data_IF_233888826692
#
_entry.id   IF_233888826692
#
_cell.length_a   1.000
_cell.length_b   1.000
_cell.length_c   1.000
_cell.angle_alpha   90.00
_cell.angle_beta   90.00
_cell.angle_gamma   90.00
#
_symmetry.space_group_name_H-M   'P 1'
#
loop_
_entity.id
_entity.type
_entity.pdbx_description
1 polymer ?
#
# COMPACT_ATOMS: atom_id res chain seq x y z
N UNK A 1 54.85 -65.49 -108.32
CA UNK A 1 53.83 -63.99 -107.91
C UNK A 1 53.38 -64.21 -106.88
N UNK A 2 54.36 -63.79 -105.45
CA UNK A 2 53.53 -63.18 -104.46
C UNK A 2 53.92 -62.00 -104.11
N UNK A 3 54.65 -60.90 -104.76
CA UNK A 3 54.56 -59.63 -104.45
C UNK A 3 53.44 -58.85 -104.40
N UNK A 4 52.77 -58.78 -104.77
CA UNK A 4 51.98 -57.78 -105.68
C UNK A 4 51.11 -58.01 -103.88
N UNK A 5 51.08 -58.72 -103.27
CA UNK A 5 49.91 -58.65 -102.07
C UNK A 5 50.45 -58.22 -100.88
N UNK A 6 52.09 -58.70 -100.71
CA UNK A 6 52.97 -58.07 -99.56
C UNK A 6 53.06 -56.46 -100.03
N UNK A 7 53.08 -55.93 -100.92
CA UNK A 7 53.60 -54.26 -101.33
C UNK A 7 52.18 -53.66 -100.79
N UNK A 8 50.52 -54.07 -101.04
CA UNK A 8 49.63 -53.78 -100.94
C UNK A 8 49.47 -53.93 -99.30
N UNK A 9 49.55 -54.64 -98.56
CA UNK A 9 50.25 -55.01 -97.29
C UNK A 9 50.75 -54.01 -96.89
N UNK A 10 51.55 -53.62 -96.75
CA UNK A 10 52.97 -53.17 -96.16
C UNK A 10 52.71 -51.39 -96.72
N UNK A 11 51.92 -51.15 -97.70
CA UNK A 11 51.38 -50.14 -98.09
C UNK A 11 50.42 -49.17 -96.97
N UNK A 12 49.44 -50.66 -96.71
CA UNK A 12 48.54 -49.90 -95.76
C UNK A 12 48.98 -49.97 -94.15
N UNK A 13 49.76 -50.94 -94.07
CA UNK A 13 50.44 -50.44 -92.33
C UNK A 13 51.12 -49.25 -92.17
N UNK A 14 51.65 -48.61 -93.12
CA UNK A 14 52.27 -47.49 -93.49
C UNK A 14 51.26 -46.40 -93.35
N UNK A 15 49.85 -46.29 -93.64
CA UNK A 15 48.94 -45.20 -93.72
C UNK A 15 47.97 -45.16 -93.00
N UNK A 16 47.70 -46.69 -92.27
CA UNK A 16 47.56 -47.15 -90.57
C UNK A 16 48.40 -46.32 -90.10
N UNK A 17 49.25 -46.45 -89.40
CA UNK A 17 50.31 -45.21 -88.77
C UNK A 17 50.62 -44.19 -88.91
N UNK A 18 49.88 -43.62 -89.91
CA UNK A 18 50.52 -42.08 -90.13
C UNK A 18 48.64 -41.65 -89.82
N UNK A 19 47.89 -42.45 -90.07
CA UNK A 19 46.60 -42.48 -89.50
C UNK A 19 46.10 -41.87 -87.79
N UNK A 20 47.05 -43.02 -87.22
CA UNK A 20 47.11 -42.96 -85.70
C UNK A 20 47.96 -42.09 -84.94
N UNK A 21 49.19 -41.50 -85.65
CA UNK A 21 49.83 -40.33 -85.51
C UNK A 21 49.16 -39.07 -85.50
N UNK A 22 48.02 -38.90 -86.89
CA UNK A 22 47.08 -37.98 -87.15
C UNK A 22 46.41 -37.71 -86.00
N UNK A 23 45.83 -38.79 -86.00
CA UNK A 23 44.84 -38.84 -84.64
C UNK A 23 45.41 -38.69 -83.17
N UNK A 24 46.37 -39.05 -82.89
CA UNK A 24 47.37 -38.05 -81.52
C UNK A 24 47.69 -37.53 -81.23
N UNK A 25 47.93 -36.82 -82.52
CA UNK A 25 48.28 -34.98 -82.29
C UNK A 25 46.97 -34.49 -82.60
N UNK A 26 45.65 -34.51 -83.15
CA UNK A 26 44.53 -33.95 -83.01
C UNK A 26 43.68 -34.26 -81.88
N UNK A 27 44.20 -35.18 -80.89
CA UNK A 27 43.87 -35.57 -79.76
C UNK A 27 44.49 -34.79 -78.75
N UNK A 28 45.53 -34.61 -78.96
CA UNK A 28 46.65 -33.56 -78.40
C UNK A 28 46.66 -32.11 -78.10
N UNK A 29 46.36 -31.46 -79.86
CA UNK A 29 45.35 -30.44 -79.85
C UNK A 29 44.40 -30.07 -78.96
N UNK A 30 43.21 -31.04 -79.21
CA UNK A 30 42.48 -30.99 -78.85
C UNK A 30 41.81 -30.82 -77.30
N UNK A 31 42.93 -31.75 -76.84
CA UNK A 31 42.98 -31.32 -75.12
C UNK A 31 43.68 -30.00 -74.82
N UNK A 32 44.94 -29.46 -75.27
CA UNK A 32 45.21 -28.72 -74.91
C UNK A 32 44.16 -27.60 -75.22
N UNK A 33 43.71 -27.38 -76.11
CA UNK A 33 42.74 -26.45 -76.48
C UNK A 33 41.57 -26.64 -75.53
N UNK A 34 40.94 -27.51 -75.01
CA UNK A 34 39.67 -27.91 -73.83
C UNK A 34 40.63 -27.55 -72.54
N UNK A 35 41.77 -27.80 -72.34
CA UNK A 35 42.58 -27.29 -71.13
C UNK A 35 42.34 -25.50 -71.04
N UNK A 36 42.68 -24.79 -72.23
CA UNK A 36 43.35 -23.52 -71.77
C UNK A 36 42.15 -22.44 -72.09
N UNK A 37 40.40 -23.51 -72.73
CA UNK A 37 39.74 -22.65 -72.26
C UNK A 37 39.16 -23.11 -71.46
N UNK A 38 39.26 -24.32 -70.54
CA UNK A 38 38.70 -24.23 -68.96
C UNK A 38 39.39 -23.30 -68.25
N UNK A 39 40.25 -23.44 -68.44
CA UNK A 39 41.39 -22.99 -67.34
C UNK A 39 41.47 -20.73 -67.52
N UNK A 40 41.07 -20.60 -68.58
CA UNK A 40 40.24 -19.18 -69.34
C UNK A 40 39.32 -18.76 -68.57
N UNK A 41 37.91 -19.98 -68.62
CA UNK A 41 36.53 -19.57 -67.75
C UNK A 41 36.98 -19.94 -66.48
N UNK A 42 37.83 -20.41 -65.58
CA UNK A 42 37.99 -20.14 -64.67
C UNK A 42 38.58 -19.08 -63.90
N UNK A 43 39.28 -18.45 -64.76
CA UNK A 43 39.83 -17.50 -64.23
C UNK A 43 39.42 -16.26 -64.12
N UNK A 44 38.46 -16.35 -65.85
CA UNK A 44 37.30 -14.86 -65.77
C UNK A 44 35.84 -15.47 -64.52
N UNK A 45 35.89 -16.39 -64.11
CA UNK A 45 34.72 -16.45 -62.61
C UNK A 45 35.01 -16.32 -61.49
N UNK A 46 36.68 -16.56 -61.19
CA UNK A 46 37.69 -16.08 -60.57
C UNK A 46 37.82 -14.83 -60.29
N UNK A 47 38.20 -13.89 -61.33
CA UNK A 47 38.64 -12.57 -61.25
C UNK A 47 37.21 -11.79 -60.46
N UNK A 48 35.77 -12.00 -61.43
CA UNK A 48 34.76 -11.65 -61.33
C UNK A 48 34.01 -12.27 -60.29
N UNK A 49 34.39 -12.94 -59.62
CA UNK A 49 33.94 -13.14 -58.14
C UNK A 49 35.28 -12.49 -56.73
N UNK A 50 36.36 -12.20 -57.16
CA UNK A 50 37.13 -11.58 -56.46
C UNK A 50 36.41 -10.10 -56.30
N UNK A 51 36.76 -9.16 -57.63
CA UNK A 51 36.05 -8.04 -57.85
C UNK A 51 34.38 -7.56 -56.84
N UNK A 52 33.79 -8.61 -57.00
CA UNK A 52 32.82 -8.37 -56.29
C UNK A 52 32.30 -8.53 -54.26
N UNK A 53 34.05 -8.73 -54.20
CA UNK A 53 34.15 -8.75 -52.47
C UNK A 53 33.43 -10.03 -51.88
N UNK A 54 32.74 -10.92 -52.84
CA UNK A 54 31.86 -11.60 -51.64
C UNK A 54 31.71 -11.98 -49.84
N UNK A 55 33.06 -11.97 -49.68
CA UNK A 55 33.59 -12.68 -48.40
C UNK A 55 33.23 -11.21 -47.73
N UNK A 56 33.60 -10.12 -47.65
CA UNK A 56 34.04 -8.96 -47.28
C UNK A 56 32.37 -8.22 -47.16
N UNK A 57 31.54 -8.50 -48.43
CA UNK A 57 30.18 -8.08 -48.08
C UNK A 57 29.51 -9.15 -46.78
N UNK A 58 29.70 -10.37 -47.11
CA UNK A 58 29.36 -11.04 -45.92
C UNK A 58 29.59 -11.02 -44.17
N UNK A 59 31.00 -10.19 -44.09
CA UNK A 59 31.44 -10.18 -43.01
C UNK A 59 30.84 -8.67 -42.65
N UNK A 60 30.90 -7.53 -43.42
CA UNK A 60 30.06 -6.80 -43.03
C UNK A 60 28.57 -7.06 -42.63
N UNK A 61 27.96 -8.13 -43.50
CA UNK A 61 26.66 -8.17 -43.13
C UNK A 61 26.37 -8.68 -42.10
N UNK A 62 27.41 -9.55 -41.25
CA UNK A 62 27.13 -9.87 -40.26
C UNK A 62 27.58 -9.50 -38.96
N UNK A 63 28.40 -7.92 -38.96
CA UNK A 63 28.44 -7.25 -38.04
C UNK A 63 27.55 -6.51 -38.04
N UNK A 64 26.92 -5.84 -38.76
CA UNK A 64 25.35 -5.16 -39.13
C UNK A 64 24.52 -6.12 -38.06
N UNK A 65 24.47 -7.41 -38.63
CA UNK A 65 23.55 -8.37 -37.76
C UNK A 65 23.42 -8.13 -36.13
N UNK A 66 25.17 -8.47 -36.09
CA UNK A 66 25.37 -8.43 -34.58
C UNK A 66 25.27 -7.23 -33.52
N UNK A 67 25.63 -6.00 -34.61
CA UNK A 67 25.34 -4.63 -34.16
C UNK A 67 23.89 -4.51 -33.56
N UNK A 68 23.08 -5.17 -34.65
CA UNK A 68 20.89 -4.85 -34.12
C UNK A 68 20.79 -5.77 -33.21
N UNK A 69 21.38 -7.14 -32.77
CA UNK A 69 20.78 -8.13 -32.17
C UNK A 69 21.37 -7.44 -30.59
N UNK A 70 22.35 -6.81 -30.56
CA UNK A 70 22.90 -6.42 -29.21
C UNK A 70 21.97 -5.08 -28.78
N UNK A 71 21.73 -4.11 -29.95
CA UNK A 71 20.76 -2.95 -29.75
C UNK A 71 19.66 -3.25 -29.57
N UNK A 72 18.84 -4.66 -30.26
CA UNK A 72 17.87 -4.90 -30.19
C UNK A 72 17.48 -5.36 -28.13
N UNK A 73 19.00 -6.01 -27.95
CA UNK A 73 18.87 -6.49 -27.00
C UNK A 73 18.40 -5.39 -25.51
N UNK A 74 19.43 -4.84 -25.62
CA UNK A 74 19.63 -3.36 -24.61
C UNK A 74 18.22 -2.90 -24.79
N UNK A 75 17.94 -2.51 -26.51
CA UNK A 75 16.74 -2.02 -26.02
C UNK A 75 15.09 -2.58 -25.47
N UNK A 76 14.95 -3.95 -25.69
CA UNK A 76 14.33 -5.05 -24.73
C UNK A 76 14.30 -4.99 -23.22
N UNK A 77 15.73 -4.98 -23.08
CA UNK A 77 15.38 -4.91 -21.52
C UNK A 77 15.34 -3.86 -20.65
N UNK A 78 15.90 -2.64 -21.41
CA UNK A 78 15.46 -0.81 -21.03
C UNK A 78 13.47 -1.12 -20.90
N UNK A 79 13.17 -1.62 -21.90
CA UNK A 79 12.13 -1.65 -22.03
C UNK A 79 10.96 -2.59 -21.46
N UNK A 80 11.32 -3.72 -20.80
CA UNK A 80 11.05 -4.12 -19.79
C UNK A 80 11.06 -3.72 -18.59
N UNK A 81 12.41 -3.66 -18.13
CA UNK A 81 12.46 -2.38 -16.81
C UNK A 81 11.54 -1.27 -16.54
N UNK A 82 11.76 -0.74 -17.72
CA UNK A 82 10.52 0.30 -17.59
C UNK A 82 9.44 0.06 -17.34
N UNK A 83 8.85 -1.07 -18.04
CA UNK A 83 7.48 -1.74 -17.31
C UNK A 83 7.27 -2.07 -16.62
N UNK A 84 8.29 -3.09 -15.74
CA UNK A 84 8.21 -3.13 -14.14
C UNK A 84 7.87 -2.27 -13.13
N UNK A 85 8.99 -1.27 -13.18
CA UNK A 85 9.15 -0.12 -12.39
C UNK A 85 7.74 0.68 -12.44
N UNK A 86 7.28 0.63 -13.75
CA UNK A 86 5.94 1.44 -13.68
C UNK A 86 4.66 0.75 -13.25
N UNK A 87 4.88 -0.63 -13.71
CA UNK A 87 3.88 -1.58 -12.87
C UNK A 87 3.83 -1.44 -11.40
N UNK A 88 5.50 -1.46 -10.62
CA UNK A 88 5.52 -1.28 -9.11
C UNK A 88 5.20 -0.55 -8.86
N UNK A 89 5.04 0.76 -9.52
CA UNK A 89 4.49 1.82 -9.02
C UNK A 89 2.90 2.09 -8.77
N UNK A 90 2.45 1.99 -9.64
CA UNK A 90 1.10 1.96 -10.21
C UNK A 90 0.71 0.84 -8.86
N UNK A 91 1.07 -0.07 -8.84
CA UNK A 91 0.83 -1.60 -7.70
C UNK A 91 1.16 -0.88 -6.12
N UNK A 92 2.39 0.01 -5.58
CA UNK A 92 2.50 0.98 -4.70
C UNK A 92 1.13 1.90 -4.27
N UNK A 93 1.19 2.79 -5.28
CA UNK A 93 0.37 3.82 -5.30
C UNK A 93 -1.03 3.07 -4.86
N UNK A 94 -1.36 2.18 -5.55
CA UNK A 94 -3.29 1.47 -5.67
C UNK A 94 -3.23 0.68 -3.96
N UNK A 95 -1.66 0.30 -3.24
CA UNK A 95 -1.88 -0.18 -2.01
C UNK A 95 -1.86 0.37 -0.75
N UNK A 96 -1.47 1.69 -1.25
CA UNK A 96 -0.80 2.89 -0.57
C UNK A 96 -2.22 3.72 -0.55
N UNK A 97 -3.33 3.31 -1.17
CA UNK A 97 -4.69 4.48 -1.38
C UNK A 97 -5.58 3.48 -0.90
N UNK A 98 -5.82 2.23 0.01
CA UNK A 98 -6.13 1.31 0.83
C UNK A 98 -6.61 1.81 2.11
N UNK A 99 -8.13 2.16 2.32
CA UNK A 99 -8.68 2.43 3.26
C UNK A 99 -8.74 1.64 4.56
N UNK A 100 -8.10 0.16 4.33
CA UNK A 100 -9.33 -0.38 5.30
C UNK A 100 -7.93 -0.27 6.81
N UNK A 101 -7.03 0.01 6.70
CA UNK A 101 -6.18 0.19 7.90
C UNK A 101 -6.52 1.55 8.60
N UNK A 102 -7.21 2.39 7.54
CA UNK A 102 -7.59 3.79 8.27
C UNK A 102 -8.62 3.22 8.98
N UNK A 103 -9.76 3.19 8.12
CA UNK A 103 -10.69 2.45 8.57
C UNK A 103 -11.04 1.99 9.69
N UNK A 104 -10.33 1.25 9.87
CA UNK A 104 -10.31 -0.15 10.65
C UNK A 104 -9.87 0.66 12.71
N UNK A 105 -8.54 1.61 12.19
CA UNK A 105 -7.77 3.08 13.16
C UNK A 105 -9.05 3.58 13.75
N UNK A 106 -9.64 4.39 12.65
CA UNK A 106 -11.15 4.92 13.10
C UNK A 106 -12.33 4.02 13.51
N UNK A 107 -12.32 2.82 13.93
CA UNK A 107 -12.84 1.88 14.10
C UNK A 107 -13.05 1.84 15.78
N UNK A 108 -11.60 1.70 15.69
CA UNK A 108 -11.07 0.96 17.06
C UNK A 108 -11.03 2.15 18.08
N UNK A 109 -10.83 3.92 17.37
CA UNK A 109 -10.80 4.98 18.10
C UNK A 109 -12.20 5.27 18.51
N UNK A 110 -13.15 5.27 17.37
CA UNK A 110 -14.62 5.24 18.46
C UNK A 110 -15.41 4.16 19.11
N UNK A 111 -14.99 2.86 19.22
CA UNK A 111 -14.77 2.46 20.35
C UNK A 111 -14.44 2.93 21.78
N UNK A 112 -13.33 3.21 21.20
CA UNK A 112 -12.26 4.06 22.77
C UNK A 112 -13.20 4.95 23.16
N UNK A 113 -13.45 5.85 22.47
CA UNK A 113 -14.33 6.92 22.77
C UNK A 113 -16.08 7.26 23.27
N UNK A 114 -16.53 5.98 22.69
CA UNK A 114 -17.47 5.20 23.06
C UNK A 114 -17.77 4.77 24.90
N UNK A 115 -16.56 3.97 25.11
CA UNK A 115 -16.37 3.78 26.64
C UNK A 115 -15.96 4.32 27.46
N UNK A 116 -14.85 5.26 26.98
CA UNK A 116 -14.67 6.58 27.70
C UNK A 116 -15.74 7.61 27.74
N UNK A 117 -16.67 7.85 27.46
CA UNK A 117 -17.82 8.64 27.20
C UNK A 117 -19.02 7.98 28.25
N UNK A 118 -18.93 6.75 28.19
CA UNK A 118 -20.10 6.46 28.93
C UNK A 118 -19.39 6.10 30.51
N UNK A 119 -18.35 5.71 30.84
CA UNK A 119 -17.62 5.83 32.16
C UNK A 119 -17.58 7.57 32.54
N UNK A 120 -17.10 8.05 31.97
CA UNK A 120 -17.09 9.44 32.17
C UNK A 120 -18.59 10.21 32.31
N UNK A 121 -19.71 9.63 31.55
CA UNK A 121 -21.34 10.16 31.97
C UNK A 121 -21.54 9.33 33.44
N UNK A 122 -21.15 8.27 33.86
CA UNK A 122 -21.29 7.50 34.64
C UNK A 122 -20.63 8.23 36.21
N UNK A 123 -19.79 8.69 35.98
CA UNK A 123 -18.69 9.38 37.32
C UNK A 123 -19.59 10.24 37.37
N UNK A 124 -19.79 11.15 36.50
CA UNK A 124 -20.56 12.58 36.31
C UNK A 124 -21.84 12.18 37.12
N UNK A 125 -22.65 11.52 37.04
CA UNK A 125 -24.25 11.32 37.28
C UNK A 125 -23.64 10.71 38.80
N UNK A 126 -23.20 9.82 39.21
CA UNK A 126 -22.37 9.35 40.73
C UNK A 126 -22.28 10.49 41.40
N UNK A 127 -21.66 11.49 41.12
CA UNK A 127 -21.03 12.48 41.62
C UNK A 127 -21.90 14.06 41.99
N UNK A 128 -22.66 13.60 40.68
CA UNK A 128 -23.95 14.48 41.01
C UNK A 128 -25.15 14.17 42.26
N UNK A 129 -25.22 12.92 42.26
CA UNK A 129 -26.51 11.80 42.65
C UNK A 129 -25.60 11.91 44.12
N UNK A 130 -24.50 11.96 44.61
CA UNK A 130 -24.34 12.22 45.44
C UNK A 130 -24.11 13.60 46.68
N UNK A 131 -23.57 14.20 45.96
CA UNK A 131 -24.14 15.73 46.10
C UNK A 131 -25.36 16.65 46.08
N UNK A 132 -26.23 15.80 45.17
CA UNK A 132 -27.57 15.69 45.64
C UNK A 132 -27.86 15.59 47.14
N UNK A 133 -27.70 14.03 47.52
CA UNK A 133 -27.88 13.61 48.59
C UNK A 133 -27.31 14.17 49.82
N UNK A 134 -26.17 15.01 49.76
CA UNK A 134 -25.39 15.59 50.89
C UNK A 134 -26.09 17.29 50.81
N UNK A 135 -26.60 17.44 50.18
CA UNK A 135 -27.25 19.02 49.60
C UNK A 135 -28.82 18.84 50.46
N UNK A 136 -29.53 17.95 50.21
CA UNK A 136 -30.67 17.25 50.79
C UNK A 136 -30.68 16.77 52.64
N UNK A 137 -29.33 16.13 52.82
CA UNK A 137 -29.31 15.78 54.52
C UNK A 137 -28.75 17.10 55.11
N UNK A 138 -28.12 18.25 54.28
CA UNK A 138 -27.81 19.32 54.48
C UNK A 138 -28.97 20.60 55.09
N UNK A 139 -29.69 20.56 54.20
CA UNK A 139 -31.11 20.66 54.29
C UNK A 139 -31.90 20.44 55.38
N UNK A 140 -32.07 18.74 55.64
CA UNK A 140 -32.61 18.74 56.48
C UNK A 140 -32.27 19.04 58.05
N UNK A 141 -31.14 19.25 58.35
CA UNK A 141 -30.55 19.12 59.30
C UNK A 141 -30.59 20.65 59.93
N UNK A 142 -30.60 21.61 58.85
CA UNK A 142 -30.96 23.01 59.06
C UNK A 142 -32.65 23.24 59.31
N UNK A 143 -33.13 22.73 59.06
CA UNK A 143 -34.83 22.81 59.14
C UNK A 143 -35.15 22.55 60.36
N UNK A 144 -36.19 23.99 60.49
CA UNK A 144 -36.86 24.70 61.88
C UNK A 144 -37.75 23.17 62.53
N UNK A 145 -38.08 22.54 61.56
CA UNK A 145 -38.82 21.18 61.51
C UNK A 145 -37.89 19.81 61.99
N UNK A 146 -37.07 19.65 61.80
CA UNK A 146 -35.90 18.92 62.47
C UNK A 146 -35.09 19.32 63.60
N UNK A 147 -35.56 20.52 63.99
CA UNK A 147 -35.06 21.02 65.37
C UNK A 147 -36.37 20.68 66.33
N UNK A 148 -37.37 21.20 65.81
CA UNK A 148 -38.70 21.03 66.63
C UNK A 148 -38.94 18.88 66.74
N UNK A 149 -38.47 17.96 66.02
CA UNK A 149 -39.00 16.76 66.08
C UNK A 149 -37.71 16.11 67.03
N UNK A 150 -36.63 17.06 67.53
CA UNK A 150 -35.56 16.31 68.61
C UNK A 150 -35.85 17.17 69.84
N UNK A 151 -37.76 17.44 69.89
CA UNK A 151 -38.35 18.19 71.24
C UNK A 151 -37.34 19.42 71.45
N UNK A 152 -37.17 20.43 70.69
CA UNK A 152 -36.51 21.51 70.76
C UNK A 152 -38.18 22.29 71.14
N UNK A 153 -38.52 23.42 71.62
CA UNK A 153 -39.79 24.42 71.48
C UNK A 153 -39.34 25.64 71.02
N UNK A 154 -40.08 26.24 70.22
CA UNK A 154 -39.49 27.70 70.35
C UNK A 154 -41.22 28.82 70.80
N UNK A 155 -40.91 29.19 71.96
CA UNK A 155 -41.53 30.07 72.78
C UNK A 155 -41.58 31.74 72.16
N UNK A 156 -42.61 32.49 71.90
CA UNK A 156 -42.55 33.85 71.35
C UNK A 156 -43.82 34.26 72.21
N UNK A 157 -43.50 35.58 72.21
CA UNK A 157 -44.50 36.68 73.01
C UNK A 157 -45.82 36.33 71.96
N UNK A 158 -46.85 37.20 72.88
CA UNK A 158 -47.73 37.83 72.04
C UNK A 158 -48.33 38.67 70.56
N UNK A 159 -46.68 39.19 70.43
CA UNK A 159 -46.00 39.75 69.54
C UNK A 159 -45.63 39.26 68.19
N UNK A 160 -45.20 37.93 68.65
CA UNK A 160 -44.66 37.21 67.58
C UNK A 160 -42.77 37.21 67.84
N UNK A 161 -42.07 37.52 68.66
CA UNK A 161 -41.05 37.42 68.82
C UNK A 161 -40.11 36.25 69.56
N UNK A 162 -39.60 35.63 68.76
CA UNK A 162 -38.73 34.53 69.56
C UNK A 162 -38.53 34.76 71.07
N UNK A 163 -38.76 34.42 72.10
CA UNK A 163 -37.78 34.18 73.53
C UNK A 163 -36.38 33.54 73.21
N UNK A 164 -35.60 34.59 73.87
CA UNK A 164 -34.31 33.87 73.78
C UNK A 164 -33.67 33.64 75.34
N UNK A 165 -33.60 34.68 76.02
CA UNK A 165 -33.42 35.53 76.94
C UNK A 165 -34.22 35.61 78.16
N UNK A 166 -34.16 34.74 79.41
CA UNK A 166 -34.81 35.12 80.54
C UNK A 166 -35.71 36.65 80.98
N UNK A 167 -34.40 37.73 80.85
CA UNK A 167 -34.62 38.88 81.13
C UNK A 167 -35.39 39.49 79.67
N UNK A 168 -36.27 38.50 79.05
CA UNK A 168 -37.44 38.69 77.79
C UNK A 168 -38.64 39.12 78.37
N UNK A 169 -38.63 38.56 79.58
CA UNK A 169 -40.31 38.33 79.79
C UNK A 169 -40.57 38.16 81.14
N UNK A 170 -41.33 38.60 81.83
CA UNK A 170 -42.02 38.93 83.22
C UNK A 170 -43.12 37.83 83.80
N UNK A 171 -43.39 37.43 84.82
CA UNK A 171 -44.41 37.33 85.67
C UNK A 171 -45.94 37.63 85.51
N UNK A 172 -46.62 36.71 84.94
CA UNK A 172 -48.09 37.36 84.18
C UNK A 172 -48.26 37.15 82.37
N UNK A 173 -46.86 37.42 82.42
CA UNK A 173 -47.04 37.53 80.59
C UNK A 173 -47.09 36.44 80.04
N UNK A 174 -48.17 36.23 79.03
CA UNK A 174 -48.43 35.05 78.27
C UNK A 174 -47.51 34.99 76.83
N UNK A 175 -47.44 33.60 76.72
CA UNK A 175 -46.53 33.05 75.37
C UNK A 175 -47.39 32.11 75.14
N UNK A 176 -46.73 31.86 73.55
CA UNK A 176 -46.91 30.94 72.55
C UNK A 176 -45.68 30.13 72.42
N UNK A 177 -45.96 28.38 72.71
CA UNK A 177 -44.99 27.89 72.49
C UNK A 177 -45.10 26.78 71.15
N UNK A 178 -44.77 26.77 69.96
CA UNK A 178 -44.60 25.91 68.80
C UNK A 178 -43.66 24.83 69.33
N UNK A 179 -44.56 23.69 69.42
CA UNK A 179 -44.23 22.10 69.07
C UNK A 179 -44.31 21.91 67.83
N UNK A 180 -44.04 20.42 67.46
CA UNK A 180 -43.85 20.00 66.59
C UNK A 180 -45.09 19.80 65.82
N UNK A 181 -46.30 19.27 66.46
CA UNK A 181 -47.96 19.16 66.00
C UNK A 181 -48.92 20.08 66.62
N UNK A 182 -48.60 21.21 67.05
CA UNK A 182 -49.29 22.29 67.21
C UNK A 182 -48.53 23.52 68.16
N UNK A 183 -49.63 24.61 68.70
CA UNK A 183 -49.02 25.45 69.70
C UNK A 183 -49.95 25.62 70.49
N UNK A 184 -49.10 26.23 71.98
CA UNK A 184 -49.63 26.25 73.29
C UNK A 184 -49.61 27.28 73.77
N UNK A 185 -50.60 27.26 74.73
CA UNK A 185 -50.31 29.15 75.09
C UNK A 185 -50.14 28.56 76.46
N UNK A 186 -49.37 29.67 77.18
CA UNK A 186 -48.75 29.16 78.22
C UNK A 186 -48.42 31.03 79.09
N UNK A 187 -49.23 30.86 80.52
CA UNK A 187 -48.78 32.22 80.86
C UNK A 187 -47.74 31.68 82.22
N UNK A 188 -46.85 32.94 82.37
CA UNK A 188 -45.63 32.94 83.03
C UNK A 188 -45.64 33.20 84.61
N UNK A 189 -45.92 31.85 85.73
CA UNK A 189 -46.08 32.21 86.63
C UNK A 189 -44.67 32.52 87.60
N UNK A 190 -43.45 32.49 87.51
CA UNK A 190 -42.20 33.35 87.84
C UNK A 190 -40.93 33.05 86.56
N UNK A 191 -40.39 34.23 87.00
CA UNK A 191 -38.79 33.92 86.21
C UNK A 191 -37.66 33.91 86.98
N UNK A 192 -37.12 32.98 87.54
CA UNK A 192 -36.13 32.70 87.73
C UNK A 192 -34.46 33.00 87.06
N UNK A 193 -33.74 33.96 87.22
CA UNK A 193 -32.43 33.98 86.22
C UNK A 193 -31.81 32.46 86.70
N UNK A 194 -31.32 32.03 85.60
CA UNK A 194 -30.10 30.98 85.59
C UNK A 194 -28.84 31.57 86.09
N UNK A 195 -27.96 31.17 86.90
CA UNK A 195 -26.80 31.05 87.31
C UNK A 195 -25.34 31.33 86.36
#
# INVERSE_FOLDING_TARGET
TPSAAAEIVSRNQQELLRQIQSAQQRLGMAMDYYLANRSRRFTQIFHRLQQQHPQLRLARQQTALERLRQRMGFALEARIKQATQRQQRVSQRLSQQNPQPRIHRAQSRIQQLEYRLTENIRSRLSEQRERFGNAVTHLEAVSPLATLARGYTVSTTTNGKVLKKIKQVKAGDIMTTRLEDGWLESEVKSVTPGT
#
